data_IF_542568823579
#
_entry.id   IF_542568823579
#
_cell.length_a   1.000
_cell.length_b   1.000
_cell.length_c   1.000
_cell.angle_alpha   90.00
_cell.angle_beta   90.00
_cell.angle_gamma   90.00
#
_symmetry.space_group_name_H-M   'P 1'
#
loop_
_entity.id
_entity.type
_entity.pdbx_description
1 polymer ?
#
# COMPACT_ATOMS: atom_id res chain seq x y z
N UNK A 1 -10.70 -9.63 3.52
CA UNK A 1 -10.50 -8.25 3.63
C UNK A 1 -9.43 -7.75 3.81
N UNK A 2 -8.53 -6.72 3.22
CA UNK A 2 -7.69 -6.11 3.75
C UNK A 2 -7.43 -5.45 4.54
N UNK A 3 -6.78 -5.60 5.87
CA UNK A 3 -6.21 -4.61 6.58
C UNK A 3 -4.99 -3.90 7.22
N UNK A 4 -4.94 -3.48 8.19
CA UNK A 4 -3.36 -2.78 8.70
C UNK A 4 -2.21 -3.12 7.91
N UNK A 5 -2.62 -2.13 6.68
CA UNK A 5 -2.24 -1.61 5.35
C UNK A 5 -1.01 -0.81 5.78
N UNK A 6 0.76 -1.01 5.73
CA UNK A 6 1.46 -0.53 5.74
C UNK A 6 2.45 0.29 4.56
N UNK A 7 2.28 1.38 4.55
CA UNK A 7 3.00 1.96 3.60
C UNK A 7 4.91 2.13 3.67
N UNK A 8 5.98 1.88 2.88
CA UNK A 8 7.27 2.38 2.79
C UNK A 8 7.45 3.34 1.45
N UNK A 9 8.60 4.26 1.71
CA UNK A 9 8.48 4.77 0.74
C UNK A 9 8.12 6.46 0.52
N UNK A 10 7.17 6.43 1.50
CA UNK A 10 6.53 7.56 1.21
C UNK A 10 7.31 9.00 1.32
N UNK A 11 7.42 9.56 -0.08
CA UNK A 11 8.27 10.87 0.15
C UNK A 11 6.98 12.37 0.24
N UNK A 12 7.05 13.03 0.87
CA UNK A 12 6.10 14.24 1.26
C UNK A 12 6.33 15.23 -0.02
N UNK A 13 7.88 15.00 -0.81
CA UNK A 13 8.17 16.13 -1.83
C UNK A 13 7.44 15.66 -3.09
N UNK A 14 7.16 14.44 -3.21
CA UNK A 14 6.01 14.00 -4.51
C UNK A 14 5.07 13.52 -4.16
N UNK A 15 4.36 14.95 -3.16
CA UNK A 15 2.88 14.77 -3.34
C UNK A 15 2.57 15.81 -4.67
N UNK A 16 1.13 15.12 -4.94
CA UNK A 16 0.26 14.62 -4.47
C UNK A 16 0.22 12.85 -5.14
N UNK A 17 1.35 12.41 -5.83
CA UNK A 17 1.60 11.26 -6.73
C UNK A 17 2.54 10.32 -5.88
N UNK A 18 3.29 10.71 -5.11
CA UNK A 18 3.60 9.93 -3.78
C UNK A 18 4.58 8.27 -4.46
N UNK A 19 5.11 8.37 -6.12
CA UNK A 19 5.34 7.55 -6.64
C UNK A 19 6.71 6.40 -6.37
N UNK A 20 6.70 6.73 -5.55
CA UNK A 20 7.82 5.63 -4.39
C UNK A 20 7.34 4.80 -3.60
N UNK A 21 5.88 5.03 -3.20
CA UNK A 21 5.28 4.43 -2.18
C UNK A 21 4.65 3.32 -2.59
N UNK A 22 5.10 2.14 -1.20
CA UNK A 22 4.60 0.86 -1.83
C UNK A 22 3.62 0.20 -0.52
N UNK A 23 2.98 -0.60 -1.06
CA UNK A 23 2.39 -1.36 0.25
C UNK A 23 3.80 -2.62 0.71
N UNK A 24 4.37 -2.26 2.11
CA UNK A 24 5.07 -3.07 2.75
C UNK A 24 4.74 -4.05 3.47
N UNK A 25 3.24 -3.98 4.00
CA UNK A 25 2.82 -5.11 5.06
C UNK A 25 1.32 -4.71 4.54
N UNK A 26 0.84 -6.11 5.12
CA UNK A 26 -0.84 -5.89 4.88
C UNK A 26 -1.35 -6.92 5.66
N UNK A 27 -2.57 -7.04 6.25
CA UNK A 27 -3.25 -8.63 7.06
C UNK A 27 -4.56 -8.45 5.51
N UNK A 28 -4.71 -9.67 5.35
CA UNK A 28 -5.58 -10.73 4.73
C UNK A 28 -6.81 -11.50 5.27
N UNK A 29 -7.72 -11.51 5.42
CA UNK A 29 -8.46 -12.30 6.16
C UNK A 29 -7.94 -12.52 7.59
N UNK A 30 -7.46 -11.71 7.98
CA UNK A 30 -6.94 -11.79 9.78
C UNK A 30 -5.45 -12.56 9.43
N UNK A 31 -4.85 -12.85 8.32
CA UNK A 31 -3.32 -13.40 8.25
C UNK A 31 -2.41 -12.14 7.79
N UNK A 32 -1.35 -12.08 8.08
CA UNK A 32 -0.31 -11.64 7.23
C UNK A 32 -0.15 -11.68 5.59
N UNK A 33 0.12 -11.08 5.05
CA UNK A 33 0.12 -10.74 3.59
C UNK A 33 1.49 -11.46 3.28
N UNK A 34 1.63 -12.83 2.36
CA UNK A 34 2.76 -12.78 1.99
C UNK A 34 3.40 -11.93 0.83
N UNK A 35 4.63 -12.19 0.37
CA UNK A 35 5.35 -11.01 -0.04
C UNK A 35 4.76 -11.46 -1.49
N UNK A 36 4.65 -12.47 -2.08
CA UNK A 36 4.22 -12.71 -3.66
C UNK A 36 2.49 -12.03 -3.75
N UNK A 37 2.02 -12.17 -2.62
CA UNK A 37 0.98 -11.21 -2.66
C UNK A 37 0.75 -9.93 -2.64
N UNK A 38 1.94 -9.10 -1.51
CA UNK A 38 1.56 -8.30 -1.23
C UNK A 38 2.60 -7.01 -3.04
N UNK A 39 3.25 -7.98 -3.60
CA UNK A 39 3.94 -7.79 -5.50
C UNK A 39 2.39 -7.82 -5.74
N UNK A 40 1.66 -8.70 -5.90
CA UNK A 40 0.42 -8.65 -6.66
C UNK A 40 -0.39 -7.37 -6.42
N UNK A 41 -0.87 -7.06 -4.89
CA UNK A 41 -1.41 -5.64 -4.81
C UNK A 41 -0.60 -4.03 -5.21
N UNK A 42 0.61 -4.73 -5.13
CA UNK A 42 1.41 -3.61 -5.26
C UNK A 42 0.93 -3.26 -7.25
N UNK A 43 0.79 -4.24 -7.91
CA UNK A 43 0.79 -3.46 -9.49
C UNK A 43 -0.20 -3.18 -9.36
N UNK A 44 -1.54 -3.26 -8.45
CA UNK A 44 -2.71 -2.70 -8.73
C UNK A 44 -2.49 -1.22 -8.37
N UNK A 45 -2.33 0.19 -9.26
CA UNK A 45 -1.90 0.73 -8.69
C UNK A 45 -2.94 1.78 -8.10
N UNK A 46 -4.29 1.48 -8.58
CA UNK A 46 -5.34 1.94 -8.31
C UNK A 46 -6.06 2.31 -6.76
N UNK A 47 -5.65 0.69 -6.60
CA UNK A 47 -5.89 0.11 -5.03
C UNK A 47 -4.66 0.79 -4.53
N UNK A 48 -3.42 0.84 -4.32
CA UNK A 48 -2.26 1.50 -3.86
C UNK A 48 -2.51 2.81 -3.87
N UNK A 49 -3.78 3.63 -4.89
CA UNK A 49 -3.55 5.35 -4.72
C UNK A 49 -4.49 5.13 -3.66
N UNK A 50 -5.51 4.50 -3.81
CA UNK A 50 -6.64 4.78 -3.12
C UNK A 50 -6.40 4.49 -1.76
N UNK A 51 -5.47 3.36 -1.43
CA UNK A 51 -5.29 3.35 -0.06
C UNK A 51 -4.53 4.12 0.52
N UNK A 52 -3.41 4.60 -0.39
CA UNK A 52 -2.72 5.41 0.40
C UNK A 52 -3.21 7.18 0.54
N UNK A 53 -4.24 7.29 0.06
CA UNK A 53 -4.84 8.68 0.48
C UNK A 53 -5.61 8.05 1.63
N UNK A 54 -6.47 6.90 1.87
CA UNK A 54 -6.78 6.62 3.33
C UNK A 54 -5.83 6.95 4.23
N UNK A 55 -4.84 5.76 3.98
CA UNK A 55 -3.83 6.14 5.03
C UNK A 55 -2.42 7.59 5.25
N UNK A 56 -3.37 8.35 4.51
CA UNK A 56 -2.61 10.04 4.82
C UNK A 56 -3.51 10.46 5.07
N UNK A 57 -4.59 11.22 4.51
CA UNK A 57 -5.91 11.22 4.97
C UNK A 57 -7.26 10.83 5.54
#
# INVERSE_FOLDING_TARGET
MIDNIEFDGIDYSDYPDFCDAFICSADIDGREMTDDELDELNNNREFVSNALQNYLF
#
